data_IF_781995499061
#
_entry.id   IF_781995499061
#
_cell.length_a   1.000
_cell.length_b   1.000
_cell.length_c   1.000
_cell.angle_alpha   90.00
_cell.angle_beta   90.00
_cell.angle_gamma   90.00
#
_symmetry.space_group_name_H-M   'P 1'
#
loop_
_entity.id
_entity.type
_entity.pdbx_description
1 polymer ?
#
# COMPACT_ATOMS: atom_id res chain seq x y z
N UNK A 1 13.61 6.95 -13.29
CA UNK A 1 12.88 6.14 -12.73
C UNK A 1 13.31 5.05 -11.53
N UNK A 2 14.37 4.40 -11.83
CA UNK A 2 14.34 3.10 -11.20
C UNK A 2 14.94 3.41 -9.72
N UNK A 3 15.28 4.38 -9.09
CA UNK A 3 15.72 4.56 -7.36
C UNK A 3 14.41 4.86 -6.72
N UNK A 4 13.35 5.78 -7.38
CA UNK A 4 12.37 5.94 -7.06
C UNK A 4 11.28 4.17 -7.09
N UNK A 5 11.34 4.03 -7.86
CA UNK A 5 10.48 2.52 -8.35
C UNK A 5 11.39 1.55 -6.82
N UNK A 6 12.47 1.39 -6.81
CA UNK A 6 13.03 0.37 -5.36
C UNK A 6 12.88 1.60 -4.30
N UNK A 7 12.68 2.69 -4.01
CA UNK A 7 12.51 3.17 -2.91
C UNK A 7 11.24 3.32 -2.55
N UNK A 8 10.41 3.10 -3.34
CA UNK A 8 8.86 3.27 -2.81
C UNK A 8 8.37 1.77 -2.74
N UNK A 9 8.94 0.77 -3.10
CA UNK A 9 8.35 -0.46 -2.65
C UNK A 9 9.49 -1.05 -1.40
N UNK A 10 10.49 -0.42 -1.12
CA UNK A 10 11.13 -0.62 -0.03
C UNK A 10 10.32 -0.05 1.01
N UNK A 11 10.01 1.05 0.86
CA UNK A 11 9.09 1.47 2.32
C UNK A 11 7.51 0.33 2.35
N UNK A 12 6.86 -0.26 1.64
CA UNK A 12 6.43 -1.57 1.82
C UNK A 12 7.20 -2.54 2.66
N UNK A 13 8.14 -2.91 2.05
CA UNK A 13 8.93 -4.62 2.12
C UNK A 13 9.46 -3.98 3.86
N UNK A 14 9.96 -2.87 3.93
CA UNK A 14 10.34 -2.33 5.17
C UNK A 14 9.34 -2.34 6.43
N UNK A 15 8.25 -1.90 5.95
CA UNK A 15 7.22 -1.87 6.91
C UNK A 15 7.21 -3.21 7.37
N UNK A 16 6.84 -4.31 6.63
CA UNK A 16 6.68 -5.68 7.40
C UNK A 16 7.88 -5.74 8.42
N UNK A 17 9.20 -5.69 7.53
CA UNK A 17 10.18 -6.38 8.40
C UNK A 17 10.20 -5.73 9.92
N UNK A 18 9.84 -3.84 10.02
CA UNK A 18 10.03 -3.71 11.31
C UNK A 18 8.62 -4.50 12.32
N UNK A 19 7.57 -4.24 11.20
CA UNK A 19 6.56 -4.95 12.34
C UNK A 19 6.73 -6.47 12.61
N UNK A 20 7.67 -7.05 12.40
CA UNK A 20 8.59 -8.06 12.65
C UNK A 20 9.77 -8.22 13.80
N UNK A 21 10.27 -7.40 13.11
CA UNK A 21 11.05 -6.93 14.88
C UNK A 21 10.88 -6.27 16.12
N UNK A 22 9.57 -4.98 15.43
CA UNK A 22 9.14 -4.88 17.23
C UNK A 22 8.02 -5.35 17.88
N UNK A 23 7.73 -6.36 16.73
CA UNK A 23 6.74 -7.27 17.78
C UNK A 23 7.28 -8.40 18.20
N UNK A 24 8.49 -8.59 17.75
CA UNK A 24 9.31 -9.75 18.58
C UNK A 24 9.08 -11.23 17.46
N UNK A 25 8.05 -11.67 17.24
CA UNK A 25 7.33 -12.68 16.08
C UNK A 25 6.21 -11.87 15.39
N UNK A 26 6.21 -11.78 14.17
CA UNK A 26 5.14 -11.35 13.13
C UNK A 26 3.81 -11.92 13.06
N UNK A 27 3.70 -13.13 14.07
CA UNK A 27 2.55 -13.64 14.22
C UNK A 27 1.49 -12.81 15.21
N UNK A 28 2.57 -12.23 16.71
CA UNK A 28 2.01 -11.77 17.42
C UNK A 28 1.54 -10.12 16.72
N UNK A 29 1.75 -9.20 15.69
CA UNK A 29 1.68 -8.29 15.24
C UNK A 29 -0.20 -8.48 14.75
N UNK A 30 0.35 -10.23 13.47
CA UNK A 30 -0.72 -10.39 13.02
C UNK A 30 -2.17 -10.37 13.42
N UNK A 31 -2.20 -11.13 14.99
CA UNK A 31 -3.43 -11.39 15.35
C UNK A 31 -3.65 -10.36 17.00
N UNK A 32 -2.27 -9.37 16.57
CA UNK A 32 -2.74 -8.03 17.90
C UNK A 32 -3.90 -7.11 17.34
N UNK A 33 -4.43 -6.39 18.49
CA UNK A 33 -5.29 -5.29 18.70
C UNK A 33 -4.75 -3.95 17.42
N UNK A 34 -4.23 -3.98 16.54
CA UNK A 34 -3.60 -2.88 16.18
C UNK A 34 -4.23 -2.31 14.68
N UNK A 35 -5.21 -3.21 14.53
CA UNK A 35 -6.37 -2.23 13.37
C UNK A 35 -7.28 -1.75 14.02
N UNK A 36 -7.55 -2.83 15.49
CA UNK A 36 -8.72 -2.75 16.22
C UNK A 36 -8.34 -1.45 17.23
N UNK A 37 -7.63 -1.02 17.36
CA UNK A 37 -6.72 0.21 17.57
C UNK A 37 -6.62 1.53 17.18
N UNK A 38 -6.32 1.41 15.81
CA UNK A 38 -6.32 2.61 14.81
C UNK A 38 -7.67 2.79 14.40
N UNK A 39 -9.03 1.90 14.34
CA UNK A 39 -10.10 2.09 13.71
C UNK A 39 -10.75 2.93 15.51
N UNK A 40 -10.47 2.80 16.87
CA UNK A 40 -11.32 3.18 17.95
C UNK A 40 -10.66 4.23 17.89
N UNK A 41 -9.38 5.17 17.58
CA UNK A 41 -8.80 6.24 17.52
C UNK A 41 -9.28 6.97 16.47
N UNK A 42 -9.70 6.51 14.94
CA UNK A 42 -9.44 6.95 13.81
C UNK A 42 -10.69 7.18 12.96
N UNK A 43 -11.29 5.46 13.24
CA UNK A 43 -12.11 5.20 12.14
C UNK A 43 -13.41 6.19 12.06
N UNK A 44 -13.73 6.03 10.64
CA UNK A 44 -15.01 7.00 10.51
C UNK A 44 -15.81 6.20 10.60
N UNK A 45 -17.20 6.68 11.08
CA UNK A 45 -18.22 5.63 11.31
C UNK A 45 -18.89 4.72 10.45
N UNK A 46 -18.72 5.08 9.05
CA UNK A 46 -19.42 3.56 8.76
C UNK A 46 -17.99 2.28 8.75
N UNK A 47 -16.76 2.75 9.51
CA UNK A 47 -15.50 1.93 9.82
C UNK A 47 -16.01 1.23 10.58
N UNK A 48 -16.57 2.16 11.90
CA UNK A 48 -16.67 1.18 13.48
C UNK A 48 -17.78 0.02 13.99
N UNK A 49 -18.60 -0.71 12.46
CA UNK A 49 -19.08 -1.79 12.72
C UNK A 49 -18.25 -2.76 12.38
N UNK A 50 -16.93 -2.78 11.89
CA UNK A 50 -15.89 -3.58 11.97
C UNK A 50 -15.34 -4.18 13.11
N UNK A 51 -15.72 -3.06 14.45
CA UNK A 51 -14.96 -3.23 15.58
C UNK A 51 -15.64 -4.67 15.94
N UNK A 52 -17.07 -4.69 15.76
CA UNK A 52 -17.80 -6.17 16.32
C UNK A 52 -17.45 -7.51 15.19
N UNK A 53 -16.21 -7.09 14.74
CA UNK A 53 -15.90 -8.52 13.56
C UNK A 53 -14.34 -8.71 13.83
N UNK A 54 -13.88 -9.51 14.87
CA UNK A 54 -12.14 -9.00 15.27
C UNK A 54 -11.68 -10.34 14.46
N UNK A 55 -12.42 -11.23 13.95
CA UNK A 55 -11.96 -12.03 12.96
C UNK A 55 -11.72 -11.61 11.27
N UNK A 56 -12.27 -10.25 10.82
CA UNK A 56 -11.95 -9.67 9.55
C UNK A 56 -11.03 -8.59 10.15
N UNK A 57 -10.86 -7.71 11.05
CA UNK A 57 -9.39 -6.99 11.27
C UNK A 57 -8.36 -7.70 11.65
N UNK A 58 -8.63 -9.27 11.82
CA UNK A 58 -6.99 -10.21 11.84
C UNK A 58 -6.80 -10.66 10.20
N UNK A 59 -7.82 -10.88 9.72
CA UNK A 59 -7.69 -11.19 8.15
C UNK A 59 -7.44 -10.54 7.36
N UNK A 60 -7.59 -9.00 7.81
CA UNK A 60 -7.19 -7.33 7.86
C UNK A 60 -5.49 -7.09 7.43
N UNK A 61 -5.26 -7.79 9.05
CA UNK A 61 -4.21 -7.72 9.67
C UNK A 61 -3.15 -8.32 8.49
N UNK A 62 -3.15 -9.93 8.38
CA UNK A 62 -2.89 -10.78 7.77
C UNK A 62 -2.54 -10.13 6.24
N UNK A 63 -3.76 -10.07 5.39
CA UNK A 63 -3.94 -9.28 4.18
C UNK A 63 -2.79 -8.05 3.93
N UNK A 64 -2.54 -7.47 4.77
CA UNK A 64 -1.49 -6.16 4.94
C UNK A 64 -0.30 -6.59 4.86
N UNK A 65 0.28 -7.62 6.10
CA UNK A 65 1.06 -8.38 6.09
C UNK A 65 2.08 -9.05 4.38
N UNK A 66 1.26 -9.98 4.03
CA UNK A 66 1.26 -10.20 2.54
C UNK A 66 1.47 -8.98 1.65
N UNK A 67 0.62 -8.61 1.48
CA UNK A 67 0.49 -7.02 0.33
C UNK A 67 2.00 -6.67 0.56
N UNK A 68 2.00 -5.83 1.60
CA UNK A 68 4.05 -5.59 2.01
C UNK A 68 4.86 -6.31 1.68
N UNK A 69 4.67 -7.80 2.06
CA UNK A 69 5.90 -8.55 1.87
C UNK A 69 6.30 -8.93 0.71
N UNK A 70 4.85 -9.28 -0.89
CA UNK A 70 5.20 -9.27 -2.10
C UNK A 70 5.06 -7.96 -2.54
N UNK A 71 5.76 -7.23 -1.83
CA UNK A 71 5.75 -5.62 -2.84
C UNK A 71 6.81 -5.57 -3.97
N UNK A 72 8.21 -6.53 -3.22
CA UNK A 72 9.13 -6.22 -4.57
C UNK A 72 9.08 -7.08 -5.53
N UNK A 73 7.69 -7.93 -5.84
CA UNK A 73 7.16 -8.42 -7.19
C UNK A 73 7.08 -7.45 -8.18
N UNK A 74 6.40 -6.57 -7.84
CA UNK A 74 6.21 -5.12 -8.76
C UNK A 74 7.59 -4.73 -9.32
N UNK A 75 8.39 -5.47 -8.99
CA UNK A 75 9.84 -4.36 -9.83
C UNK A 75 10.06 -5.46 -11.05
N UNK A 76 9.26 -6.68 -11.28
CA UNK A 76 9.75 -7.50 -12.39
C UNK A 76 8.23 -7.71 -13.09
N UNK A 77 6.96 -6.74 -13.00
CA UNK A 77 6.40 -7.16 -13.41
C UNK A 77 5.72 -6.42 -14.35
N UNK A 78 5.31 -6.53 -15.47
CA UNK A 78 4.68 -5.83 -17.06
C UNK A 78 3.66 -6.14 -17.77
N UNK A 79 3.30 -5.03 -18.08
CA UNK A 79 2.26 -4.50 -18.49
C UNK A 79 0.84 -4.54 -18.26
N UNK A 80 0.17 -5.34 -18.37
CA UNK A 80 -1.03 -5.67 -17.68
C UNK A 80 -1.62 -5.93 -16.04
N UNK A 81 -0.22 -6.88 -15.61
CA UNK A 81 -0.04 -7.12 -14.57
C UNK A 81 0.88 -6.13 -13.20
N UNK A 82 1.24 -5.32 -14.46
CA UNK A 82 2.15 -3.77 -13.17
C UNK A 82 0.72 -2.88 -12.96
N UNK A 83 0.05 -2.74 -14.42
CA UNK A 83 -1.37 -1.47 -14.00
C UNK A 83 -1.79 -2.11 -12.75
N UNK A 84 -2.46 -3.46 -13.15
CA UNK A 84 -2.98 -4.25 -11.61
C UNK A 84 -2.26 -3.58 -10.47
N UNK A 85 -1.11 -4.16 -10.40
CA UNK A 85 -0.41 -4.16 -9.31
C UNK A 85 -0.14 -2.52 -8.42
N UNK A 86 -0.04 -1.29 -9.65
CA UNK A 86 -0.57 -0.04 -9.25
C UNK A 86 -1.69 0.15 -8.92
N UNK A 87 -2.95 -0.44 -9.22
CA UNK A 87 -4.43 -0.05 -8.93
C UNK A 87 -4.37 -0.68 -7.86
N UNK A 88 -3.92 -1.94 -7.10
CA UNK A 88 -3.96 -2.32 -5.77
C UNK A 88 -3.35 -1.70 -4.84
N UNK A 89 -2.23 -1.06 -5.09
CA UNK A 89 -1.46 0.02 -4.27
C UNK A 89 -2.02 1.18 -3.86
N UNK A 90 -2.95 1.76 -5.06
CA UNK A 90 -3.73 2.61 -4.96
C UNK A 90 -5.11 2.82 -4.02
N UNK A 91 -5.64 1.73 -4.38
CA UNK A 91 -6.65 1.22 -3.42
C UNK A 91 -6.39 0.83 -1.76
N UNK A 92 -5.69 0.48 -2.19
CA UNK A 92 -4.73 0.32 -0.33
C UNK A 92 -4.71 1.51 0.78
N UNK A 93 -4.39 2.78 -0.53
CA UNK A 93 -3.66 3.61 0.22
C UNK A 93 -5.30 4.39 0.01
N UNK A 94 -6.54 4.56 -0.64
CA UNK A 94 -7.56 5.08 -0.79
C UNK A 94 -8.64 4.13 0.61
N UNK A 95 -8.41 3.25 0.40
CA UNK A 95 -8.57 2.75 1.79
C UNK A 95 -8.75 2.64 3.36
N UNK A 96 -7.39 2.86 3.19
CA UNK A 96 -6.55 3.21 4.24
C UNK A 96 -7.15 5.19 4.91
N UNK A 97 -7.33 5.64 3.78
CA UNK A 97 -7.46 7.05 3.71
C UNK A 97 -9.15 7.09 4.47
N UNK A 98 -10.28 6.67 3.58
CA UNK A 98 -11.54 6.43 3.80
C UNK A 98 -11.50 5.94 5.47
N UNK A 99 -11.63 4.68 5.81
CA UNK A 99 -11.43 4.44 6.80
C UNK A 99 -10.94 4.75 7.94
N UNK A 100 -9.67 5.20 8.02
CA UNK A 100 -9.08 5.91 8.93
C UNK A 100 -8.57 7.48 9.17
N UNK A 101 -8.76 8.13 8.11
CA UNK A 101 -8.08 9.67 7.82
C UNK A 101 -6.68 9.45 7.35
N UNK A 102 -6.07 8.59 7.38
CA UNK A 102 -4.45 8.39 7.07
C UNK A 102 -4.30 8.40 5.61
N UNK A 103 -3.26 9.26 5.21
CA UNK A 103 -2.73 8.91 4.40
C UNK A 103 -1.02 9.68 3.60
N UNK A 104 -0.48 8.83 3.09
CA UNK A 104 0.60 8.59 3.02
C UNK A 104 1.25 9.12 1.57
N UNK A 105 1.03 10.26 1.49
CA UNK A 105 0.63 11.27 -0.20
C UNK A 105 2.41 10.71 -0.53
N UNK A 106 3.38 10.64 -0.29
CA UNK A 106 4.84 10.34 -1.13
C UNK A 106 4.64 8.92 -1.39
N UNK A 107 4.18 8.18 -0.98
CA UNK A 107 4.18 7.02 -1.68
C UNK A 107 3.00 6.62 -2.42
N UNK A 108 2.33 7.40 -2.04
CA UNK A 108 1.41 7.39 -3.58
C UNK A 108 1.62 8.04 -4.91
N UNK A 109 2.23 9.37 -4.70
CA UNK A 109 2.61 9.86 -5.85
C UNK A 109 3.80 9.14 -6.44
N UNK A 110 4.52 8.57 -5.76
CA UNK A 110 5.99 7.72 -6.07
C UNK A 110 5.64 6.67 -6.92
N UNK A 111 4.24 6.05 -6.94
CA UNK A 111 3.62 5.05 -7.95
C UNK A 111 3.75 5.38 -9.33
N UNK A 112 3.91 6.90 -9.55
CA UNK A 112 3.16 7.59 -10.86
C UNK A 112 4.93 6.87 -11.48
N UNK A 113 5.54 6.94 -10.91
CA UNK A 113 7.27 6.20 -11.36
C UNK A 113 7.17 4.58 -12.35
N UNK A 114 6.06 4.16 -11.95
CA UNK A 114 5.97 2.62 -12.92
C UNK A 114 4.75 3.06 -13.90
N UNK A 115 4.47 4.06 -14.38
CA UNK A 115 3.30 4.44 -15.06
C UNK A 115 3.92 4.90 -16.45
N UNK A 116 3.61 4.91 -17.92
CA UNK A 116 4.24 5.35 -18.76
C UNK A 116 3.67 6.49 -18.86
N UNK A 117 4.46 7.47 -18.35
CA UNK A 117 3.91 8.79 -18.52
C UNK A 117 4.37 9.84 -19.56
N UNK A 118 5.45 9.19 -20.32
CA UNK A 118 5.99 9.73 -21.52
C UNK A 118 5.20 9.44 -22.57
N UNK A 119 4.39 8.65 -22.24
CA UNK A 119 2.97 7.94 -23.38
C UNK A 119 2.03 9.24 -23.50
N UNK A 120 1.74 10.51 -22.54
CA UNK A 120 1.00 11.54 -22.18
C UNK A 120 1.50 12.70 -22.43
N UNK A 121 2.42 12.97 -23.38
CA UNK A 121 3.39 13.88 -23.70
C UNK A 121 2.87 14.35 -24.79
N UNK A 122 1.65 15.71 -25.25
CA UNK A 122 0.99 15.86 -26.35
C UNK A 122 2.11 16.14 -27.39
N UNK A 123 1.38 15.80 -28.78
CA UNK A 123 2.85 16.01 -30.11
C UNK A 123 3.08 17.18 -30.23
N UNK A 124 2.70 18.35 -29.46
CA UNK A 124 2.90 19.27 -29.91
C UNK A 124 4.37 19.81 -28.83
N UNK A 125 4.77 18.96 -27.99
CA UNK A 125 5.85 19.12 -27.56
C UNK A 125 6.83 17.81 -28.17
N UNK A 126 6.16 16.82 -28.75
CA UNK A 126 7.24 15.57 -29.32
C UNK A 126 8.28 16.90 -30.57
N UNK A 127 9.44 17.44 -30.56
CA UNK A 127 9.94 17.53 -31.47
C UNK A 127 10.20 16.85 -32.80
N UNK A 128 9.74 17.53 -33.32
CA UNK A 128 9.64 16.62 -34.95
C UNK A 128 11.39 16.14 -35.03
N UNK A 129 12.26 15.40 -34.57
CA UNK A 129 12.85 13.93 -35.02
C UNK A 129 13.34 13.50 -36.49
#
# INVERSE_FOLDING_TARGET
MRVVQISVVLTYFYSVVMKWIASGNITHWANGAVIIWALMRRGAEWSKPFLEMPGLLIAGQWATLVFEFLSPIVLFLKGRWLDGAVIVFMLFHLMTYIALGIHFLPTVICWAAFLPLEKLIPKRFTASA
#
